data_IF_583548222961
#
_entry.id   IF_583548222961
#
_cell.length_a   1.000
_cell.length_b   1.000
_cell.length_c   1.000
_cell.angle_alpha   90.00
_cell.angle_beta   90.00
_cell.angle_gamma   90.00
#
_symmetry.space_group_name_H-M   'P 1'
#
loop_
_entity.id
_entity.type
_entity.pdbx_description
1 polymer ?
#
# COMPACT_ATOMS: atom_id res chain seq x y z
N UNK A 1 1.94 -41.07 -6.59
CA UNK A 1 1.71 -40.79 -7.34
C UNK A 1 0.66 -39.53 -7.39
N UNK A 2 -0.70 -39.45 -6.42
CA UNK A 2 -1.34 -38.75 -5.67
C UNK A 2 -0.70 -37.21 -6.09
N UNK A 3 0.41 -37.12 -5.15
CA UNK A 3 1.08 -35.69 -5.01
C UNK A 3 1.94 -35.16 -6.36
N UNK A 4 2.08 -35.99 -7.65
CA UNK A 4 2.08 -35.75 -8.98
C UNK A 4 1.01 -34.45 -9.49
N UNK A 5 -0.46 -35.66 -8.99
CA UNK A 5 -1.71 -35.12 -10.11
C UNK A 5 -1.83 -33.85 -9.07
N UNK A 6 -2.45 -33.83 -7.46
CA UNK A 6 -2.48 -32.27 -7.33
C UNK A 6 -1.46 -31.43 -7.57
N UNK A 7 -0.26 -31.44 -7.47
CA UNK A 7 0.80 -30.61 -8.36
C UNK A 7 0.14 -29.97 -9.83
N UNK A 8 -0.19 -30.94 -10.44
CA UNK A 8 -0.54 -30.32 -12.21
C UNK A 8 -2.23 -29.15 -11.85
N UNK A 9 -2.88 -29.81 -10.94
CA UNK A 9 -4.04 -29.39 -10.58
C UNK A 9 -3.70 -28.13 -10.10
N UNK A 10 -2.94 -28.10 -9.06
CA UNK A 10 -2.45 -26.30 -8.82
C UNK A 10 -2.07 -25.85 -9.70
N UNK A 11 -1.22 -26.16 -10.51
CA UNK A 11 -0.68 -25.53 -11.28
C UNK A 11 -1.33 -24.90 -12.85
N UNK A 12 -2.47 -25.84 -12.91
CA UNK A 12 -3.33 -25.23 -14.23
C UNK A 12 -4.49 -24.41 -13.48
N UNK A 13 -4.78 -24.65 -12.38
CA UNK A 13 -5.29 -23.76 -11.82
C UNK A 13 -4.98 -22.42 -11.88
N UNK A 14 -3.49 -22.27 -11.68
CA UNK A 14 -2.48 -20.77 -11.58
C UNK A 14 -2.34 -20.38 -12.80
N UNK A 15 -2.06 -21.37 -13.63
CA UNK A 15 -2.06 -20.48 -15.59
C UNK A 15 -3.38 -19.81 -15.58
N UNK A 16 -4.30 -20.79 -15.28
CA UNK A 16 -5.89 -19.98 -16.07
C UNK A 16 -6.24 -19.01 -14.66
N UNK A 17 -6.07 -18.23 -13.61
CA UNK A 17 -5.86 -17.41 -12.84
C UNK A 17 -4.89 -16.00 -13.83
N UNK A 18 -3.71 -16.64 -14.10
CA UNK A 18 -2.87 -15.87 -14.49
C UNK A 18 -4.07 -15.30 -16.10
N UNK A 19 -4.22 -15.99 -16.96
CA UNK A 19 -4.82 -15.40 -17.85
C UNK A 19 -5.67 -14.39 -17.51
N UNK A 20 -6.92 -15.08 -16.86
CA UNK A 20 -8.11 -14.32 -16.19
C UNK A 20 -7.47 -12.74 -16.27
N UNK A 21 -6.16 -12.76 -15.29
CA UNK A 21 -5.82 -11.32 -14.72
C UNK A 21 -4.85 -11.10 -16.01
N UNK A 22 -4.44 -11.42 -16.88
CA UNK A 22 -4.17 -10.51 -17.80
C UNK A 22 -5.37 -9.93 -19.07
N UNK A 23 -6.74 -10.80 -19.04
CA UNK A 23 -7.55 -10.02 -19.71
C UNK A 23 -8.35 -8.63 -19.18
N UNK A 24 -7.69 -8.06 -17.67
CA UNK A 24 -8.67 -6.67 -17.00
C UNK A 24 -7.60 -5.76 -17.40
N UNK A 25 -8.59 -4.96 -17.62
CA UNK A 25 -7.82 -3.62 -17.82
C UNK A 25 -7.28 -3.06 -16.31
N UNK A 26 -6.60 -1.92 -16.08
CA UNK A 26 -5.46 -1.43 -15.00
C UNK A 26 -7.10 -1.61 -14.14
N UNK A 27 -7.40 -0.78 -14.27
CA UNK A 27 -8.63 -0.17 -13.43
C UNK A 27 -9.25 -1.54 -12.65
N UNK A 28 -9.80 -2.70 -13.62
CA UNK A 28 -10.11 -3.59 -12.98
C UNK A 28 -9.34 -4.18 -12.17
N UNK A 29 -8.38 -4.38 -12.76
CA UNK A 29 -6.72 -5.04 -12.00
C UNK A 29 -6.69 -4.23 -10.27
N UNK A 30 -6.31 -3.42 -10.60
CA UNK A 30 -6.24 -2.73 -9.53
C UNK A 30 -7.49 -3.05 -8.32
N UNK A 31 -8.63 -2.79 -8.93
CA UNK A 31 -9.76 -2.82 -7.89
C UNK A 31 -9.83 -4.32 -6.95
N UNK A 32 -9.53 -5.66 -8.33
CA UNK A 32 -9.15 -6.73 -8.14
C UNK A 32 -8.13 -7.03 -6.75
N UNK A 33 -7.27 -6.46 -7.35
CA UNK A 33 -6.49 -6.92 -6.29
C UNK A 33 -6.05 -5.98 -4.41
N UNK A 34 -7.00 -4.99 -4.57
CA UNK A 34 -7.41 -4.16 -3.23
C UNK A 34 -8.27 -4.92 -2.75
N UNK A 35 -9.56 -5.67 -3.61
CA UNK A 35 -10.32 -6.56 -2.77
C UNK A 35 -9.71 -8.09 -2.08
N UNK A 36 -8.74 -8.35 -2.87
CA UNK A 36 -8.31 -9.46 -2.60
C UNK A 36 -7.09 -9.13 -1.29
N UNK A 37 -6.28 -8.34 -1.46
CA UNK A 37 -5.50 -7.86 -0.17
C UNK A 37 -6.76 -7.53 1.06
N UNK A 38 -7.92 -7.11 0.74
CA UNK A 38 -8.95 -7.14 2.06
C UNK A 38 -9.25 -8.20 2.48
N UNK A 39 -9.71 -9.45 1.77
CA UNK A 39 -10.23 -10.20 1.75
C UNK A 39 -8.69 -11.06 2.56
N UNK A 40 -7.64 -11.08 2.41
CA UNK A 40 -6.79 -11.67 2.67
C UNK A 40 -6.68 -11.66 4.19
N UNK A 41 -6.67 -9.71 4.87
CA UNK A 41 -6.75 -9.44 5.93
C UNK A 41 -8.12 -9.66 6.78
N UNK A 42 -9.01 -9.43 6.09
CA UNK A 42 -9.86 -10.07 6.99
C UNK A 42 -9.80 -11.37 7.05
N UNK A 43 -9.12 -12.44 6.64
CA UNK A 43 -9.10 -13.98 6.59
C UNK A 43 -8.00 -13.72 8.10
N UNK A 44 -6.88 -13.14 8.23
CA UNK A 44 -6.12 -12.71 8.95
C UNK A 44 -6.81 -12.13 10.44
N UNK A 45 -7.62 -11.43 10.71
CA UNK A 45 -8.46 -11.38 11.60
C UNK A 45 -9.49 -11.68 12.02
N UNK A 46 -10.01 -12.87 11.09
CA UNK A 46 -10.91 -14.07 12.05
C UNK A 46 -9.81 -15.12 12.48
N UNK A 47 -8.61 -15.17 11.71
CA UNK A 47 -7.71 -16.24 12.56
C UNK A 47 -6.88 -15.58 14.01
N UNK A 48 -7.15 -14.43 14.56
CA UNK A 48 -6.31 -13.71 15.09
C UNK A 48 -7.61 -13.18 16.37
N UNK A 49 -8.92 -13.79 16.03
CA UNK A 49 -9.73 -13.25 17.05
C UNK A 49 -10.13 -11.51 16.58
N UNK A 50 -9.91 -11.57 16.24
CA UNK A 50 -10.39 -9.70 15.76
C UNK A 50 -11.63 -9.68 15.32
N UNK A 51 -12.11 -8.34 15.26
CA UNK A 51 -13.62 -8.17 14.79
C UNK A 51 -13.57 -8.40 12.90
N UNK A 52 -13.98 -8.86 12.13
CA UNK A 52 -14.18 -8.68 11.10
C UNK A 52 -15.41 -7.43 10.27
N UNK A 53 -15.11 -6.82 9.23
CA UNK A 53 -15.45 -6.29 8.75
C UNK A 53 -16.68 -7.06 7.93
N UNK A 54 -18.12 -7.01 7.62
CA UNK A 54 -19.10 -7.20 6.90
C UNK A 54 -18.48 -7.02 5.03
N UNK A 55 -19.12 -8.09 4.03
CA UNK A 55 -18.71 -8.15 2.91
C UNK A 55 -19.09 -6.52 2.24
N UNK A 56 -20.36 -5.59 2.93
CA UNK A 56 -20.40 -4.63 2.52
C UNK A 56 -19.57 -3.54 2.94
N UNK A 57 -18.76 -3.59 4.14
CA UNK A 57 -17.46 -2.83 4.36
C UNK A 57 -16.65 -3.07 3.92
N UNK A 58 -16.34 -4.05 3.59
CA UNK A 58 -15.23 -4.43 2.72
C UNK A 58 -14.82 -4.00 1.34
N UNK A 59 -16.54 -4.37 0.99
CA UNK A 59 -16.54 -3.31 -0.68
C UNK A 59 -16.64 -1.83 -0.80
N UNK A 60 -16.82 -1.34 0.79
CA UNK A 60 -16.87 0.32 0.48
C UNK A 60 -15.70 0.54 1.05
N UNK A 61 -14.85 -0.11 1.50
CA UNK A 61 -13.10 -0.25 2.26
C UNK A 61 -12.27 0.03 0.66
N UNK A 62 -12.60 -1.00 0.16
CA UNK A 62 -12.01 -1.16 -0.98
C UNK A 62 -12.24 0.28 -2.56
N UNK A 63 -13.33 0.29 -2.34
CA UNK A 63 -13.58 1.83 -3.11
C UNK A 63 -13.01 2.96 -2.60
N UNK A 64 -12.85 3.25 -1.29
CA UNK A 64 -12.76 4.54 -0.50
C UNK A 64 -10.95 4.47 -1.00
N UNK A 65 -10.49 3.19 -0.52
CA UNK A 65 -9.00 2.63 -0.87
C UNK A 65 -8.27 3.34 -1.97
N UNK A 66 -8.97 3.00 -3.23
CA UNK A 66 -8.59 3.18 -4.07
C UNK A 66 -8.62 4.64 -4.84
N UNK A 67 -10.07 5.35 -4.38
CA UNK A 67 -10.05 6.73 -4.68
C UNK A 67 -8.69 7.52 -3.79
N UNK A 68 -8.46 7.37 -2.57
CA UNK A 68 -7.54 7.99 -2.41
C UNK A 68 -6.23 7.84 -2.61
N UNK A 69 -5.97 6.59 -3.32
CA UNK A 69 -4.55 6.23 -3.49
C UNK A 69 -4.74 6.82 -4.77
N UNK A 70 -5.29 6.60 -5.92
CA UNK A 70 -5.42 7.45 -7.11
C UNK A 70 -5.39 9.24 -6.94
N UNK A 71 -6.13 9.59 -6.11
CA UNK A 71 -5.98 10.70 -5.89
C UNK A 71 -4.81 11.26 -5.05
N UNK A 72 -3.43 10.36 -4.33
CA UNK A 72 -2.75 11.09 -3.91
C UNK A 72 -1.62 10.82 -5.08
N UNK A 73 -1.33 9.75 -5.90
CA UNK A 73 -0.75 9.46 -6.96
C UNK A 73 -1.20 11.14 -8.54
N UNK A 74 -1.86 11.15 -7.87
CA UNK A 74 -2.18 12.63 -8.81
C UNK A 74 -1.68 13.85 -8.58
N UNK A 75 -1.71 14.28 -6.97
CA UNK A 75 -0.97 14.78 -6.17
C UNK A 75 0.35 14.78 -6.38
N UNK A 76 0.63 13.87 -6.28
CA UNK A 76 2.47 13.00 -6.24
C UNK A 76 3.23 13.83 -7.90
N UNK A 77 2.54 13.28 -8.55
CA UNK A 77 2.92 13.61 -10.44
C UNK A 77 2.57 15.10 -10.89
N UNK A 78 2.17 15.77 -10.30
CA UNK A 78 2.06 17.50 -9.53
C UNK A 78 3.57 18.37 -9.07
N UNK A 79 3.23 17.66 -8.01
CA UNK A 79 4.77 17.80 -7.14
C UNK A 79 6.21 17.85 -7.57
N UNK A 80 6.45 16.08 -8.41
CA UNK A 80 7.73 15.53 -9.12
C UNK A 80 8.02 17.06 -10.70
N UNK A 81 7.36 17.00 -11.49
CA UNK A 81 6.86 18.19 -12.24
C UNK A 81 7.67 19.02 -11.47
N UNK A 82 7.47 19.76 -10.19
CA UNK A 82 7.83 20.97 -9.86
C UNK A 82 9.37 20.97 -8.82
N UNK A 83 9.65 19.58 -8.92
CA UNK A 83 10.87 20.04 -8.37
C UNK A 83 11.58 18.30 -8.48
N UNK A 84 12.42 18.41 -9.00
CA UNK A 84 13.84 17.74 -9.06
C UNK A 84 15.08 18.40 -9.23
N UNK A 85 15.66 19.03 -8.48
CA UNK A 85 16.62 19.35 -8.07
C UNK A 85 17.97 17.85 -7.97
N UNK A 86 18.24 17.35 -9.16
CA UNK A 86 18.43 16.20 -8.83
C UNK A 86 19.95 15.76 -7.99
N UNK A 87 20.32 16.83 -7.33
CA UNK A 87 21.62 16.46 -6.14
C UNK A 87 21.57 16.09 -4.86
N UNK A 88 20.62 15.25 -4.34
CA UNK A 88 20.70 14.97 -3.24
C UNK A 88 20.98 13.52 -2.59
N UNK A 89 22.43 13.28 -2.92
CA UNK A 89 23.38 13.02 -2.14
C UNK A 89 22.68 12.31 -1.34
N UNK A 90 23.34 10.89 -0.62
CA UNK A 90 22.91 10.49 1.14
C UNK A 90 23.89 11.03 1.72
N UNK A 91 23.36 11.60 2.89
CA UNK A 91 23.92 12.13 3.77
C UNK A 91 24.73 11.44 4.71
N UNK A 92 25.29 11.31 5.91
CA UNK A 92 25.21 10.62 7.88
C UNK A 92 24.78 12.02 8.00
N UNK A 93 23.70 11.28 8.68
CA UNK A 93 22.95 12.09 9.87
C UNK A 93 24.41 12.49 11.00
N UNK A 94 24.04 13.75 11.76
CA UNK A 94 24.97 13.96 12.60
C UNK A 94 24.73 13.05 13.94
N UNK A 95 25.26 13.22 15.18
CA UNK A 95 25.06 11.88 16.45
C UNK A 95 23.62 12.83 16.79
N UNK A 96 23.23 11.83 17.64
CA UNK A 96 21.53 12.41 18.20
C UNK A 96 20.60 12.81 17.20
N UNK A 97 20.76 12.58 15.81
CA UNK A 97 19.67 12.79 15.07
C UNK A 97 18.91 11.37 14.94
N UNK A 98 18.07 11.34 14.38
CA UNK A 98 16.63 9.95 14.07
C UNK A 98 16.67 10.61 12.62
N UNK A 99 16.52 9.71 11.67
CA UNK A 99 16.07 9.80 9.89
C UNK A 99 15.09 9.07 9.82
N UNK A 100 13.70 9.45 9.51
CA UNK A 100 12.59 8.97 10.11
C UNK A 100 12.37 8.91 8.18
N UNK A 101 12.58 7.43 7.83
CA UNK A 101 12.60 7.07 6.59
C UNK A 101 10.82 6.61 6.08
N UNK A 102 9.90 8.02 5.65
CA UNK A 102 9.26 7.80 5.05
C UNK A 102 9.44 7.96 3.88
N UNK A 103 8.50 7.02 3.04
CA UNK A 103 8.54 6.65 1.21
C UNK A 103 8.57 8.23 1.27
N UNK A 104 9.88 8.83 0.22
CA UNK A 104 10.12 9.83 -0.27
C UNK A 104 8.90 10.84 -0.13
N UNK A 105 8.97 11.80 0.84
CA UNK A 105 8.65 13.20 0.73
C UNK A 105 9.30 13.65 1.79
N UNK A 106 10.62 14.21 1.69
CA UNK A 106 11.30 15.40 2.30
C UNK A 106 10.69 16.97 2.06
N UNK A 107 9.97 17.02 3.15
CA UNK A 107 9.47 18.35 3.06
C UNK A 107 10.54 18.55 4.49
N UNK A 108 11.19 19.69 4.00
CA UNK A 108 12.16 20.68 4.74
C UNK A 108 10.95 21.45 5.32
N UNK A 109 10.74 21.45 6.57
CA UNK A 109 9.72 22.46 7.37
C UNK A 109 10.83 22.59 8.03
N UNK A 110 10.62 24.53 7.22
CA UNK A 110 11.04 25.30 7.94
C UNK A 110 10.27 25.67 9.32
N UNK A 111 11.24 25.16 10.64
CA UNK A 111 11.12 25.58 11.62
C UNK A 111 9.62 25.82 12.90
N UNK A 112 8.68 25.78 12.00
CA UNK A 112 7.25 26.13 12.36
C UNK A 112 5.92 25.33 12.33
N UNK A 113 6.08 24.11 12.01
CA UNK A 113 4.94 23.31 11.78
C UNK A 113 5.34 22.31 13.12
N UNK A 114 3.90 22.65 13.89
CA UNK A 114 3.47 22.05 15.20
C UNK A 114 2.83 20.36 15.06
N UNK A 115 2.72 20.60 13.53
CA UNK A 115 1.43 18.90 13.54
C UNK A 115 3.05 18.23 13.16
N UNK A 116 4.34 18.01 13.12
CA UNK A 116 5.00 16.93 13.15
C UNK A 116 5.57 16.88 14.35
N UNK A 117 5.69 17.81 15.49
CA UNK A 117 5.34 17.75 16.41
C UNK A 117 4.75 16.70 17.36
N UNK A 118 3.73 17.02 17.28
CA UNK A 118 1.79 15.70 17.61
C UNK A 118 2.27 14.86 17.11
N UNK A 119 2.41 14.08 15.94
CA UNK A 119 2.37 13.27 14.91
C UNK A 119 3.67 12.03 15.88
N UNK A 120 4.79 12.86 16.02
CA UNK A 120 5.87 12.10 16.68
C UNK A 120 5.50 11.69 18.04
N UNK A 121 4.78 12.52 19.06
CA UNK A 121 4.52 12.36 20.35
C UNK A 121 3.52 11.21 20.19
N UNK A 122 2.36 11.14 19.28
CA UNK A 122 1.32 9.89 19.30
C UNK A 122 1.47 8.49 19.12
N UNK A 123 2.98 8.39 18.27
CA UNK A 123 3.17 7.26 17.98
C UNK A 123 4.59 6.76 18.54
N UNK A 124 5.16 7.37 19.42
CA UNK A 124 6.17 6.60 20.16
C UNK A 124 6.02 7.06 22.08
N UNK A 125 4.97 7.03 22.44
CA UNK A 125 4.33 6.99 23.88
C UNK A 125 3.66 5.62 24.17
#
# INVERSE_FOLDING_TARGET
MQMRILLMHYFSVFIRWLFLLSELDKSSFETLAVVLWQLWNERNHAKHGLQCLSPSEVREFAGRYIFEFQEAFRRIEIFEVLRVDKQAHWKLHAPGKLKLNVGSCCFVGRDNNKVAHSLAKAFFS
#
